data_IF_415973270455
#
_entry.id   IF_415973270455
#
_cell.length_a   1.000
_cell.length_b   1.000
_cell.length_c   1.000
_cell.angle_alpha   90.00
_cell.angle_beta   90.00
_cell.angle_gamma   90.00
#
_symmetry.space_group_name_H-M   'P 1'
#
loop_
_entity.id
_entity.type
_entity.pdbx_description
1 polymer ?
#
# COMPACT_ATOMS: atom_id res chain seq x y z
N UNK A 1 -17.96 11.14 13.40
CA UNK A 1 -17.57 10.61 12.41
C UNK A 1 -16.44 11.44 12.58
N UNK A 2 -15.05 10.88 11.87
CA UNK A 2 -13.22 11.17 11.90
C UNK A 2 -13.62 12.32 11.05
N UNK A 3 -12.75 13.64 11.60
CA UNK A 3 -12.39 14.36 10.50
C UNK A 3 -10.99 13.73 9.73
N UNK A 4 -10.94 14.21 8.44
CA UNK A 4 -10.17 13.73 7.88
C UNK A 4 -9.74 12.54 7.32
N UNK A 5 -11.07 11.70 7.02
CA UNK A 5 -11.25 10.72 6.27
C UNK A 5 -11.47 10.43 4.98
N UNK A 6 -10.45 11.41 4.31
CA UNK A 6 -10.72 11.33 2.86
C UNK A 6 -10.65 9.72 2.25
N UNK A 7 -11.82 9.29 1.87
CA UNK A 7 -11.86 7.88 1.18
C UNK A 7 -11.53 8.76 -0.21
N UNK A 8 -10.53 8.46 -0.68
CA UNK A 8 -9.86 8.97 -2.02
C UNK A 8 -10.55 8.37 -2.93
N UNK A 9 -11.14 9.19 -4.13
CA UNK A 9 -11.87 8.35 -5.28
C UNK A 9 -11.04 7.95 -5.62
N UNK A 10 -11.72 6.05 -5.60
CA UNK A 10 -11.00 4.92 -6.06
C UNK A 10 -10.77 5.20 -7.73
N UNK A 11 -11.40 5.81 -8.96
CA UNK A 11 -11.58 6.47 -10.06
C UNK A 11 -10.58 7.24 -10.64
N UNK A 12 -10.10 8.01 -9.19
CA UNK A 12 -8.91 9.29 -9.66
C UNK A 12 -7.89 9.05 -9.23
N UNK A 13 -6.41 9.10 -9.76
CA UNK A 13 -5.19 8.38 -9.69
C UNK A 13 -4.95 10.00 -9.20
N UNK A 14 -4.60 10.74 -7.73
CA UNK A 14 -3.73 11.51 -7.37
C UNK A 14 -2.20 11.11 -7.32
N UNK A 15 -1.96 11.90 -8.17
CA UNK A 15 0.11 11.66 -8.57
C UNK A 15 0.29 13.02 -8.10
N UNK A 16 1.42 12.79 -7.59
CA UNK A 16 2.51 14.04 -6.86
C UNK A 16 4.14 13.33 -7.53
N UNK A 17 4.54 14.49 -8.26
CA UNK A 17 5.66 14.11 -8.16
C UNK A 17 6.75 15.72 -8.05
N UNK A 18 7.16 15.76 -6.70
CA UNK A 18 8.14 17.01 -6.16
C UNK A 18 6.55 18.12 -6.63
N UNK A 19 6.92 19.19 -6.89
CA UNK A 19 5.82 20.33 -6.47
C UNK A 19 4.53 19.91 -7.93
N UNK A 20 4.57 18.80 -8.39
CA UNK A 20 4.04 18.58 -9.63
C UNK A 20 2.57 17.76 -9.38
N UNK A 21 1.12 18.41 -9.28
CA UNK A 21 0.61 16.94 -8.87
C UNK A 21 -0.50 17.17 -10.16
N UNK A 22 -1.16 15.72 -9.98
CA UNK A 22 -2.25 15.76 -11.54
C UNK A 22 -3.20 14.48 -10.88
N UNK A 23 -4.16 14.87 -11.07
CA UNK A 23 -5.62 14.62 -10.81
C UNK A 23 -5.67 13.49 -12.24
N UNK A 24 -5.69 12.00 -12.56
CA UNK A 24 -5.84 11.26 -13.50
C UNK A 24 -7.21 10.40 -13.03
N UNK A 25 -8.41 10.72 -13.91
CA UNK A 25 -9.77 9.82 -13.80
C UNK A 25 -9.51 8.73 -14.87
N UNK A 26 -9.42 7.76 -14.14
CA UNK A 26 -9.83 6.33 -14.66
C UNK A 26 -10.86 5.30 -15.00
N UNK A 27 -10.47 4.45 -15.64
CA UNK A 27 -11.93 3.51 -15.97
C UNK A 27 -11.44 2.32 -15.81
N UNK A 28 -11.71 1.45 -14.72
CA UNK A 28 -10.94 -0.26 -14.42
C UNK A 28 -11.52 -1.17 -15.70
N UNK A 29 -11.08 -1.95 -15.77
CA UNK A 29 -11.24 -3.29 -16.86
C UNK A 29 -11.53 -4.36 -15.62
N UNK A 30 -11.25 -4.22 -14.27
CA UNK A 30 -12.01 -5.08 -13.35
C UNK A 30 -12.00 -4.23 -11.68
N UNK A 31 -13.27 -4.47 -11.27
CA UNK A 31 -13.23 -3.72 -10.04
C UNK A 31 -13.17 -4.61 -8.75
N UNK A 32 -12.39 -4.37 -8.00
CA UNK A 32 -12.72 -5.62 -6.65
C UNK A 32 -12.17 -4.98 -5.28
N UNK A 33 -12.91 -5.82 -4.21
CA UNK A 33 -13.03 -5.05 -2.71
C UNK A 33 -11.73 -6.01 -2.29
N UNK A 34 -11.14 -6.88 -3.01
CA UNK A 34 -9.98 -7.51 -2.86
C UNK A 34 -8.97 -7.84 -3.19
N UNK A 35 -7.83 -7.51 -2.89
CA UNK A 35 -6.73 -7.06 -3.55
C UNK A 35 -5.77 -8.06 -4.36
N UNK A 36 -6.19 -9.45 -3.21
CA UNK A 36 -5.65 -10.21 -4.43
C UNK A 36 -5.88 -10.84 -5.22
N UNK A 37 -7.67 -10.44 -5.53
CA UNK A 37 -8.08 -10.53 -7.17
C UNK A 37 -7.56 -9.52 -8.11
N UNK A 38 -7.14 -8.36 -7.81
CA UNK A 38 -6.67 -7.41 -8.64
C UNK A 38 -4.86 -8.16 -8.94
N UNK A 39 -4.36 -8.35 -7.85
CA UNK A 39 -3.00 -9.11 -7.94
C UNK A 39 -3.19 -9.69 -8.97
N UNK A 40 -4.02 -10.80 -8.93
CA UNK A 40 -4.15 -12.15 -9.88
C UNK A 40 -4.38 -11.78 -11.73
N UNK A 41 -5.11 -10.62 -11.93
CA UNK A 41 -5.68 -9.77 -12.75
C UNK A 41 -4.50 -9.03 -13.50
N UNK A 42 -3.50 -8.62 -12.42
CA UNK A 42 -2.02 -8.12 -13.02
C UNK A 42 -1.14 -9.31 -13.68
N UNK A 43 -1.28 -10.09 -13.10
CA UNK A 43 -0.13 -11.24 -13.23
C UNK A 43 -0.45 -12.16 -14.49
N UNK A 44 -1.99 -11.97 -14.29
CA UNK A 44 -2.70 -12.59 -16.11
C UNK A 44 -2.81 -11.84 -17.15
N UNK A 45 -2.05 -10.05 -17.17
CA UNK A 45 -1.98 -8.93 -18.31
C UNK A 45 -3.12 -8.24 -18.05
N UNK A 46 -4.09 -8.47 -17.24
CA UNK A 46 -5.29 -7.77 -17.66
C UNK A 46 -4.82 -5.71 -17.62
N UNK A 47 -4.03 -5.55 -17.24
CA UNK A 47 -3.47 -4.12 -17.23
C UNK A 47 -2.51 -3.78 -15.75
N UNK A 48 -2.61 -2.14 -15.59
CA UNK A 48 -1.73 -1.82 -14.34
C UNK A 48 -2.67 -2.04 -13.09
N UNK A 49 -2.07 -2.54 -11.57
CA UNK A 49 -2.74 -2.64 -11.08
C UNK A 49 -2.22 -1.55 -9.75
N UNK A 50 -2.94 -1.28 -8.98
CA UNK A 50 -2.94 -0.43 -7.89
C UNK A 50 -2.88 -0.77 -6.47
N UNK A 51 -2.23 -1.63 -6.34
CA UNK A 51 -2.28 -1.95 -4.67
C UNK A 51 -1.24 -1.79 -3.76
N UNK A 52 -1.29 -1.83 -2.10
CA UNK A 52 -0.03 -1.38 -1.30
C UNK A 52 0.78 -2.56 -1.45
N UNK A 53 2.17 -1.83 -1.13
CA UNK A 53 3.61 -3.01 -1.79
C UNK A 53 3.52 -3.69 -0.92
N UNK A 54 2.96 -4.00 0.28
CA UNK A 54 3.04 -5.19 1.64
C UNK A 54 2.12 -6.73 0.38
N UNK A 55 0.99 -6.16 -0.54
CA UNK A 55 0.62 -6.90 -1.41
C UNK A 55 1.75 -7.44 -2.77
N UNK A 56 2.29 -6.34 -3.30
CA UNK A 56 2.96 -6.57 -4.53
C UNK A 56 4.22 -6.63 -4.45
N UNK A 57 4.71 -6.66 -3.33
CA UNK A 57 6.35 -6.39 -2.99
C UNK A 57 7.41 -8.12 -3.44
N UNK A 58 6.22 -8.99 -2.78
CA UNK A 58 6.80 -10.67 -3.55
C UNK A 58 6.74 -10.64 -5.37
N UNK A 59 5.83 -9.97 -5.82
CA UNK A 59 5.68 -10.58 -7.14
C UNK A 59 6.92 -8.83 -7.41
N UNK A 60 7.27 -8.28 -7.20
CA UNK A 60 8.13 -6.82 -8.27
C UNK A 60 9.28 -7.79 -8.05
N UNK A 61 9.77 -8.36 -6.09
CA UNK A 61 11.07 -9.03 -6.26
C UNK A 61 11.36 -9.94 -7.26
N UNK A 62 10.12 -10.75 -7.52
CA UNK A 62 10.13 -12.01 -8.33
C UNK A 62 10.20 -11.46 -9.78
N UNK A 63 9.94 -10.45 -10.37
CA UNK A 63 10.06 -9.28 -11.72
C UNK A 63 8.66 -9.99 -12.07
N UNK A 64 7.06 -10.47 -11.35
CA UNK A 64 6.07 -11.02 -12.22
C UNK A 64 5.43 -9.53 -12.42
N UNK A 65 5.31 -9.05 -11.67
CA UNK A 65 5.68 -7.45 -11.70
C UNK A 65 6.43 -6.41 -11.74
N UNK A 66 5.92 -5.55 -12.86
CA UNK A 66 6.85 -4.69 -12.79
C UNK A 66 6.37 -2.98 -12.05
N UNK A 67 7.28 -2.40 -11.11
CA UNK A 67 7.19 -1.05 -11.33
C UNK A 67 6.53 -0.13 -12.65
N UNK A 68 5.59 0.62 -12.42
CA UNK A 68 5.69 1.98 -13.50
C UNK A 68 5.04 3.21 -13.15
N UNK A 69 5.30 4.34 -13.42
CA UNK A 69 5.02 5.90 -13.25
C UNK A 69 6.25 5.67 -11.71
N UNK A 70 7.56 5.16 -11.85
CA UNK A 70 8.09 5.32 -10.58
C UNK A 70 8.60 6.74 -9.73
N UNK A 71 8.63 8.26 -10.99
CA UNK A 71 8.80 9.48 -10.58
C UNK A 71 7.09 9.73 -9.80
N UNK A 72 6.43 9.02 -9.79
CA UNK A 72 5.34 9.86 -9.27
C UNK A 72 4.55 9.05 -7.98
N UNK A 73 4.36 9.57 -6.64
CA UNK A 73 3.28 8.87 -5.94
C UNK A 73 1.99 9.02 -5.71
N UNK A 74 1.68 7.95 -5.29
CA UNK A 74 0.18 7.94 -5.04
C UNK A 74 -0.11 8.62 -3.42
N UNK A 75 -1.15 8.98 -2.90
CA UNK A 75 -1.66 8.99 -1.36
C UNK A 75 -0.73 8.15 -0.53
N UNK A 76 0.05 8.14 0.59
CA UNK A 76 0.30 7.34 1.84
C UNK A 76 -0.62 6.72 2.20
N UNK A 77 -0.66 5.31 2.25
CA UNK A 77 -1.64 4.50 2.99
C UNK A 77 -0.96 3.87 4.44
N UNK A 78 -1.61 4.60 5.68
CA UNK A 78 -1.25 4.42 7.15
C UNK A 78 -2.16 3.34 7.73
N UNK A 79 -1.31 2.04 8.16
CA UNK A 79 -1.87 0.96 8.87
C UNK A 79 -1.94 1.87 10.12
N UNK A 80 -3.30 1.35 10.73
CA UNK A 80 -3.09 1.70 11.95
C UNK A 80 -3.95 0.42 13.21
N UNK A 81 -3.63 0.60 14.25
CA UNK A 81 -4.31 -0.75 15.49
C UNK A 81 -5.13 0.39 15.80
N UNK A 82 -6.48 -0.13 15.38
CA UNK A 82 -7.69 0.36 16.50
C UNK A 82 -8.24 -0.60 17.34
N UNK A 83 -8.34 0.19 18.52
CA UNK A 83 -9.24 -0.60 19.46
C UNK A 83 -9.74 0.42 20.22
N UNK A 84 -10.92 -0.12 21.44
CA UNK A 84 -12.06 0.31 21.76
C UNK A 84 -10.89 1.51 23.24
N UNK A 85 -11.08 2.88 23.02
CA UNK A 85 -11.12 3.40 23.83
C UNK A 85 -12.05 3.04 25.29
N UNK A 86 -11.12 2.66 26.18
CA UNK A 86 -11.78 2.50 27.60
C UNK A 86 -10.84 3.54 28.37
N UNK A 87 -11.57 3.62 29.58
CA UNK A 87 -11.28 4.33 30.74
C UNK A 87 -9.57 4.07 31.33
N UNK A 88 -9.84 2.21 31.80
CA UNK A 88 -8.89 1.32 31.84
C UNK A 88 -8.24 0.97 30.46
N UNK A 89 -7.04 0.85 29.82
CA UNK A 89 -6.60 0.32 28.61
C UNK A 89 -6.12 -0.98 29.12
N UNK A 90 -6.85 -2.33 29.26
CA UNK A 90 -6.60 -3.63 29.80
C UNK A 90 -5.02 -4.17 29.09
N UNK A 91 -4.26 -3.85 30.13
CA UNK A 91 -2.71 -5.04 30.19
C UNK A 91 -2.64 -5.75 29.23
N UNK A 92 -3.25 -6.31 28.53
CA UNK A 92 -2.97 -7.66 27.81
C UNK A 92 -3.36 -7.23 26.27
N UNK A 93 -4.26 -5.61 26.05
CA UNK A 93 -3.92 -5.06 24.46
C UNK A 93 -2.49 -4.11 24.84
N UNK A 94 -1.95 -3.62 25.52
CA UNK A 94 -0.69 -3.01 25.84
C UNK A 94 0.31 -4.04 25.09
N UNK A 95 0.18 -5.14 26.12
CA UNK A 95 1.60 -6.06 25.68
C UNK A 95 1.60 -6.66 24.64
N UNK A 96 0.22 -6.86 24.02
CA UNK A 96 -0.09 -7.54 22.08
C UNK A 96 0.49 -6.23 21.37
N UNK A 97 -0.17 -4.96 21.50
CA UNK A 97 0.59 -4.13 20.57
C UNK A 97 1.98 -3.86 21.05
N UNK A 98 2.70 -3.78 21.88
CA UNK A 98 4.47 -4.01 21.99
C UNK A 98 4.52 -5.08 20.81
N UNK A 99 4.39 -6.26 21.15
CA UNK A 99 4.09 -6.99 20.57
C UNK A 99 4.38 -7.38 18.71
N UNK A 100 3.29 -6.78 18.37
CA UNK A 100 3.30 -6.39 17.09
C UNK A 100 3.80 -5.31 16.81
N UNK A 101 3.99 -4.12 17.50
CA UNK A 101 5.12 -3.25 16.76
C UNK A 101 6.31 -3.55 17.07
N UNK A 102 7.19 -4.93 17.69
CA UNK A 102 8.37 -4.97 17.78
C UNK A 102 8.63 -5.88 16.70
N UNK A 103 7.79 -6.78 15.82
CA UNK A 103 7.36 -7.89 15.45
C UNK A 103 7.51 -7.19 13.88
N UNK A 104 6.59 -5.74 13.61
CA UNK A 104 6.89 -5.49 12.80
C UNK A 104 8.50 -4.96 12.47
N UNK A 105 8.90 -3.82 13.26
CA UNK A 105 10.49 -3.63 13.08
C UNK A 105 11.64 -5.08 12.97
N UNK A 106 11.24 -5.55 13.93
CA UNK A 106 12.49 -6.87 13.57
C UNK A 106 12.27 -7.98 12.27
N UNK A 107 10.82 -7.74 11.67
CA UNK A 107 10.90 -8.68 10.50
C UNK A 107 10.98 -7.30 9.24
N UNK A 108 11.75 -5.91 9.37
CA UNK A 108 11.73 -5.44 8.61
C UNK A 108 11.06 -5.01 7.63
N UNK A 109 9.50 -5.06 7.78
CA UNK A 109 8.46 -4.88 6.92
C UNK A 109 7.71 -3.29 7.15
N UNK A 110 8.68 -2.15 7.07
CA UNK A 110 9.01 -1.08 7.29
C UNK A 110 9.27 -0.42 5.95
N UNK A 111 10.53 -0.59 5.98
CA UNK A 111 11.13 -0.80 4.56
C UNK A 111 10.73 -1.76 3.24
N UNK A 112 9.90 -3.04 3.69
CA UNK A 112 9.57 -3.48 2.43
C UNK A 112 8.48 -3.17 2.10
N UNK A 113 7.59 -2.20 2.49
CA UNK A 113 6.16 -1.73 2.78
C UNK A 113 6.25 -0.19 1.85
N UNK A 114 7.62 0.40 1.67
CA UNK A 114 7.81 2.02 1.64
C UNK A 114 8.46 2.01 0.40
N UNK A 115 9.74 0.89 0.70
CA UNK A 115 10.54 1.13 -0.79
C UNK A 115 10.84 -0.64 -1.92
N UNK A 116 10.48 0.06 -3.13
CA UNK A 116 10.80 -0.74 -4.21
C UNK A 116 12.21 -0.37 -4.48
N UNK A 117 13.64 -1.30 -3.96
CA UNK A 117 15.19 -0.85 -4.62
C UNK A 117 14.94 -1.16 -6.14
N UNK A 118 14.95 -0.53 -7.08
CA UNK A 118 15.14 -0.96 -8.23
C UNK A 118 16.35 -1.63 -8.75
N UNK A 119 15.90 -2.96 -9.08
CA UNK A 119 17.02 -3.60 -9.75
C UNK A 119 17.69 -2.65 -10.96
N UNK A 120 18.77 -2.53 -10.47
CA UNK A 120 19.94 -1.92 -11.19
C UNK A 120 20.08 -2.65 -12.41
N UNK A 121 19.52 -2.48 -13.54
CA UNK A 121 20.35 -3.00 -14.91
C UNK A 121 21.47 -2.98 -14.99
N UNK A 122 22.60 -4.31 -14.47
CA UNK A 122 23.51 -4.06 -15.28
C UNK A 122 23.48 -4.29 -16.98
N UNK A 123 23.93 -2.66 -17.19
CA UNK A 123 24.46 -3.20 -18.84
C UNK A 123 24.96 -4.42 -18.93
#
# INVERSE_FOLDING_TARGET
>A
MVPGWNAVDPYVLHLRKGKQQCDVAITGALDSNEGQVIVAAGRAGLGIVIQPLYILYGDIVAGRLIPVLEEWQLPPLTVNLAYQSRRYQPAKICVFIDFLVERVRTMNLEEQWTTVSPRRTRK
#
